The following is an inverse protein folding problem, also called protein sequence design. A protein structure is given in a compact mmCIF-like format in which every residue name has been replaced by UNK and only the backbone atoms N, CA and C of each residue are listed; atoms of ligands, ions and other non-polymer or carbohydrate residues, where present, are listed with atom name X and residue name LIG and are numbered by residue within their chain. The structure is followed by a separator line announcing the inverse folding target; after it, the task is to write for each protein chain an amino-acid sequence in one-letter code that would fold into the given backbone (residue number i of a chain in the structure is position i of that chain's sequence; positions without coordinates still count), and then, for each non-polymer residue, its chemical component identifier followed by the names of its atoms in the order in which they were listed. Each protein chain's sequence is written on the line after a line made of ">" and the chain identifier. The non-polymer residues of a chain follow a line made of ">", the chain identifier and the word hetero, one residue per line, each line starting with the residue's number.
data_IF_279156278570
#
_entry.id   IF_279156278570
#
_cell.length_a   1.000
_cell.length_b   1.000
_cell.length_c   1.000
_cell.angle_alpha   90.00
_cell.angle_beta   90.00
_cell.angle_gamma   90.00
#
_symmetry.space_group_name_H-M   'P 1'
#
loop_
_entity.id
_entity.type
_entity.pdbx_description
1 polymer ?
#
# COMPACT_ATOMS: atom_id res chain seq x y z
N UNK A 1 8.49 -8.53 5.17
CA UNK A 1 7.99 -8.83 4.11
C UNK A 1 6.43 -9.70 4.48
N UNK A 2 5.70 -9.31 3.61
CA UNK A 2 4.16 -8.83 3.47
C UNK A 2 3.89 -9.39 2.69
N UNK A 3 1.92 -9.75 2.08
CA UNK A 3 1.24 -10.82 1.06
C UNK A 3 0.75 -9.47 0.32
N UNK A 4 0.20 -8.57 0.87
CA UNK A 4 -0.47 -7.39 0.11
C UNK A 4 -2.06 -7.67 0.43
N UNK A 5 -2.24 -8.87 1.75
CA UNK A 5 -3.83 -8.68 2.41
C UNK A 5 -4.17 -7.98 3.27
N UNK A 6 -4.09 -6.53 3.24
CA UNK A 6 -4.85 -5.64 4.37
C UNK A 6 -5.96 -6.38 5.57
N UNK A 7 -5.21 -6.45 6.81
CA UNK A 7 -5.82 -6.61 7.79
C UNK A 7 -6.58 -5.82 8.21
N UNK A 8 -5.94 -4.58 8.12
CA UNK A 8 -7.23 -2.96 9.13
C UNK A 8 -6.63 -1.74 8.15
N UNK A 9 -7.40 -1.30 8.51
CA UNK A 9 -7.31 0.25 8.36
C UNK A 9 -6.31 1.07 9.55
N UNK A 10 -5.47 2.37 9.25
CA UNK A 10 -5.44 2.56 10.51
C UNK A 10 -5.66 4.56 9.82
N UNK A 11 -5.56 5.06 11.03
CA UNK A 11 -5.18 6.75 10.70
C UNK A 11 -4.22 7.13 11.44
N UNK A 12 -3.99 8.41 10.49
CA UNK A 12 -3.09 9.02 10.90
C UNK A 12 -3.35 10.45 12.62
N UNK A 13 -2.84 9.89 13.43
CA UNK A 13 -3.15 10.63 14.66
C UNK A 13 -2.14 11.88 14.93
N UNK A 14 -1.32 11.76 14.44
CA UNK A 14 -0.35 13.04 14.70
C UNK A 14 1.35 12.60 13.98
N UNK A 15 1.93 13.96 13.62
CA UNK A 15 3.16 13.70 12.65
C UNK A 15 4.00 15.03 12.94
N UNK A 16 4.91 14.65 13.89
CA UNK A 16 5.83 15.86 14.37
C UNK A 16 7.22 15.45 13.86
N UNK A 17 8.22 16.20 12.92
CA UNK A 17 9.58 16.12 12.85
C UNK A 17 9.56 14.86 12.75
N UNK A 18 9.00 13.84 11.50
CA UNK A 18 9.45 13.15 10.99
C UNK A 18 8.54 11.65 11.50
N UNK A 19 8.35 11.64 13.09
CA UNK A 19 7.84 10.73 13.73
C UNK A 19 6.05 10.68 12.97
N UNK A 20 5.59 9.43 12.49
CA UNK A 20 4.35 9.46 12.67
C UNK A 20 3.56 8.46 13.80
N UNK A 21 2.60 9.16 14.33
CA UNK A 21 1.88 8.21 14.88
C UNK A 21 0.40 7.61 13.92
N UNK A 22 0.30 6.41 14.42
CA UNK A 22 -0.69 5.72 13.84
C UNK A 22 -1.92 5.17 14.59
N UNK A 23 -3.22 5.28 14.58
CA UNK A 23 -4.29 4.51 15.47
C UNK A 23 -4.77 3.12 14.66
N UNK A 24 -4.64 2.27 15.18
CA UNK A 24 -5.49 1.29 14.47
C UNK A 24 -6.50 0.66 15.28
N UNK A 25 -7.64 -0.56 15.15
CA UNK A 25 -7.99 -1.61 16.02
C UNK A 25 -7.52 -2.38 15.24
N UNK A 26 -6.59 -2.69 14.65
CA UNK A 26 -5.69 -3.77 14.09
C UNK A 26 -5.22 -4.44 15.71
N UNK A 27 -5.17 -5.64 15.82
CA UNK A 27 -4.31 -6.24 16.95
C UNK A 27 -3.14 -6.57 16.80
N UNK A 28 -2.34 -5.26 17.34
CA UNK A 28 -0.45 -5.09 17.49
C UNK A 28 0.21 -5.63 18.89
N UNK A 29 -0.59 -6.73 19.59
CA UNK A 29 0.16 -7.17 20.78
C UNK A 29 0.73 -8.27 20.37
N UNK A 30 1.44 -8.88 19.55
CA UNK A 30 2.18 -10.02 19.36
C UNK A 30 3.69 -8.91 18.32
N UNK A 31 3.55 -7.77 18.48
CA UNK A 31 4.36 -6.84 17.63
C UNK A 31 5.43 -6.06 18.97
N UNK A 32 6.36 -5.65 18.73
CA UNK A 32 7.56 -5.69 19.47
C UNK A 32 7.94 -3.70 19.06
N UNK A 33 8.65 -3.23 19.64
CA UNK A 33 9.39 -2.20 19.22
C UNK A 33 10.46 -3.11 18.44
N UNK A 34 11.12 -2.17 16.50
CA UNK A 34 11.66 -3.17 15.87
C UNK A 34 10.80 -3.71 15.11
N UNK A 35 9.39 -4.03 15.43
CA UNK A 35 8.62 -4.98 14.62
C UNK A 35 8.20 -4.30 13.01
N UNK A 36 8.44 -4.90 12.04
CA UNK A 36 7.91 -3.93 10.57
C UNK A 36 6.56 -4.11 10.70
N UNK A 37 5.71 -2.94 10.18
CA UNK A 37 4.24 -2.64 9.79
C UNK A 37 4.44 -2.44 8.75
N UNK A 38 3.56 -2.98 7.56
CA UNK A 38 3.42 -2.33 5.82
C UNK A 38 1.81 -1.32 6.21
N UNK A 39 2.44 -0.04 6.39
CA UNK A 39 1.24 1.26 6.13
C UNK A 39 1.20 1.71 4.55
N UNK A 40 0.34 1.70 3.94
CA UNK A 40 0.01 2.00 2.72
C UNK A 40 1.65 1.66 1.54
N UNK A 41 1.52 -0.07 1.82
CA UNK A 41 2.77 -0.59 1.17
C UNK A 41 3.76 -0.40 1.49
N UNK A 42 4.23 0.76 2.79
CA UNK A 42 5.76 0.69 2.66
C UNK A 42 6.24 -0.15 3.94
N UNK A 43 7.18 -0.60 4.43
CA UNK A 43 7.95 -0.90 5.21
C UNK A 43 8.42 0.16 6.38
N UNK A 44 7.08 0.03 7.18
CA UNK A 44 8.08 0.96 8.68
C UNK A 44 8.18 0.19 10.02
N UNK A 45 9.28 0.23 10.18
CA UNK A 45 9.73 0.13 12.02
C UNK A 45 9.15 1.07 12.48
N UNK A 46 8.20 0.00 14.00
CA UNK A 46 7.70 0.26 14.73
C UNK A 46 8.53 1.12 16.00
N UNK A 47 8.69 2.37 16.21
CA UNK A 47 9.24 2.49 17.60
C UNK A 47 8.72 2.62 18.50
N UNK A 48 7.71 3.02 18.90
CA UNK A 48 6.09 2.56 19.65
C UNK A 48 5.16 2.25 19.37
N UNK A 49 4.60 1.10 20.21
CA UNK A 49 3.59 0.42 20.24
C UNK A 49 2.86 0.38 21.53
N UNK A 50 1.39 0.71 21.80
CA UNK A 50 0.65 1.09 22.80
C UNK A 50 -0.62 0.91 22.72
N UNK A 51 -1.56 0.14 23.17
CA UNK A 51 -2.87 -0.06 22.99
C UNK A 51 -3.50 1.31 24.10
N UNK A 52 -4.34 1.58 23.82
CA UNK A 52 -5.80 2.50 24.26
C UNK A 52 -6.91 2.41 24.07
N UNK A 53 -7.56 1.73 24.80
CA UNK A 53 -8.92 1.09 24.45
C UNK A 53 -9.09 0.22 23.74
N UNK A 54 -9.82 0.37 22.94
CA UNK A 54 -10.18 -0.96 21.48
C UNK A 54 -9.23 -0.42 20.37
N UNK A 55 -8.30 0.31 20.77
CA UNK A 55 -7.19 0.82 19.79
C UNK A 55 -5.84 0.37 19.69
N UNK A 56 -4.97 0.48 19.03
CA UNK A 56 -3.59 0.23 18.97
C UNK A 56 -3.15 1.40 18.60
N UNK A 57 -2.12 2.19 19.40
CA UNK A 57 -0.99 3.45 18.64
C UNK A 57 0.05 2.88 18.37
N UNK A 58 0.44 3.46 17.05
CA UNK A 58 1.91 3.10 17.28
C UNK A 58 2.69 4.07 16.31
N UNK A 59 4.15 4.26 16.90
CA UNK A 59 4.82 5.00 15.91
C UNK A 59 5.76 4.70 15.08
N UNK A 60 5.94 6.05 14.04
CA UNK A 60 7.38 4.96 12.84
C UNK A 60 7.81 6.56 12.75
N UNK A 61 9.14 6.05 12.25
CA UNK A 61 10.09 7.09 11.92
C UNK A 61 9.83 7.12 10.25
N UNK A 62 10.02 8.30 10.14
CA UNK A 62 10.02 8.81 8.11
C UNK A 62 11.12 9.44 7.54
N UNK A 63 11.76 8.48 7.34
CA UNK A 63 13.35 8.61 6.44
C UNK A 63 12.78 9.67 5.60
N UNK A 64 13.80 10.63 5.17
CA UNK A 64 13.52 11.70 3.83
C UNK A 64 13.22 10.73 2.02
N UNK A 65 14.52 9.71 2.21
CA UNK A 65 13.96 8.65 1.35
C UNK A 65 12.60 8.08 0.78
N UNK A 66 11.71 7.80 2.17
CA UNK A 66 10.29 7.54 2.28
C UNK A 66 9.61 8.52 2.05
N UNK A 67 9.82 10.08 2.57
CA UNK A 67 8.54 10.95 2.25
C UNK A 67 9.07 11.42 0.84
N UNK A 68 10.18 11.26 -0.23
CA UNK A 68 10.53 12.15 -1.32
C UNK A 68 9.69 10.72 -2.19
N UNK A 69 9.68 9.09 -1.76
CA UNK A 69 9.24 8.29 -2.70
C UNK A 69 7.97 7.25 -2.51
N UNK A 70 7.27 8.29 -1.54
CA UNK A 70 6.03 7.72 -1.20
C UNK A 70 5.03 8.89 -1.33
N UNK A 71 3.98 8.42 -0.95
CA UNK A 71 2.54 9.67 -0.57
C UNK A 71 2.59 9.69 0.53
N UNK A 72 3.53 9.34 1.37
CA UNK A 72 4.03 10.02 3.22
C UNK A 72 4.10 11.49 2.62
N UNK A 73 4.28 11.97 1.77
CA UNK A 73 4.47 13.46 1.63
C UNK A 73 3.45 14.23 2.42
N UNK A 74 3.81 15.61 2.50
CA UNK A 74 2.62 16.39 3.38
C UNK A 74 1.33 16.47 3.31
N UNK A 75 1.01 16.25 2.21
CA UNK A 75 -0.84 15.91 2.71
C UNK A 75 -0.93 14.61 3.37
N UNK A 76 -0.34 14.01 3.40
CA UNK A 76 -0.85 12.81 4.67
C UNK A 76 -1.18 13.76 6.19
N UNK A 77 -0.53 14.79 6.23
CA UNK A 77 -0.40 15.10 7.80
C UNK A 77 -1.82 15.56 8.15
N UNK A 78 -3.00 15.44 7.39
CA UNK A 78 -4.76 15.46 7.56
C UNK A 78 -5.24 14.14 8.59
N UNK A 79 -5.38 14.46 9.75
CA UNK A 79 -5.70 13.46 10.74
C UNK A 79 -7.47 12.28 10.23
N UNK A 80 -7.62 12.59 8.61
CA UNK A 80 -8.45 11.75 8.21
C UNK A 80 -8.20 10.94 7.55
N UNK A 81 -6.99 10.72 6.88
CA UNK A 81 -6.41 9.55 5.74
C UNK A 81 -6.82 8.16 6.15
N UNK A 82 -7.04 7.52 5.76
CA UNK A 82 -7.07 6.37 6.02
C UNK A 82 -5.91 5.37 5.65
N UNK A 83 -5.16 4.65 6.29
CA UNK A 83 -3.90 3.71 5.66
C UNK A 83 -4.30 2.63 5.79
N UNK A 84 -4.16 1.76 4.66
CA UNK A 84 -4.19 0.09 4.84
C UNK A 84 -2.77 -0.11 5.71
N UNK A 85 -2.82 -0.98 6.63
CA UNK A 85 -2.18 -1.91 7.71
C UNK A 85 -2.43 -3.41 7.58
N UNK A 86 -0.76 -3.38 7.18
CA UNK A 86 -0.83 -5.02 7.27
C UNK A 86 0.78 -5.63 8.37
N UNK A 87 0.51 -6.86 9.32
CA UNK A 87 1.89 -7.30 10.13
C UNK A 87 2.82 -7.64 9.45
N UNK A 88 3.62 -7.83 9.58
CA UNK A 88 4.63 -8.85 9.12
C UNK A 88 4.24 -10.17 8.81
N UNK A 89 4.57 -11.22 7.75
CA UNK A 89 3.83 -12.23 7.26
C UNK A 89 5.21 -13.29 8.64
N UNK A 90 4.37 -13.99 9.09
CA UNK A 90 5.18 -15.07 10.35
C UNK A 90 5.61 -16.12 9.28
N UNK A 91 6.46 -17.34 9.51
CA UNK A 91 7.02 -18.47 8.92
C UNK A 91 5.69 -19.26 9.27
N UNK A 92 5.30 -19.93 8.15
CA UNK A 92 3.92 -21.07 8.04
C UNK A 92 3.00 -20.35 7.77
N UNK A 93 3.03 -18.97 7.92
CA UNK A 93 1.46 -18.11 7.23
C UNK A 93 1.00 -18.26 5.70
N UNK A 94 -0.60 -18.17 5.27
CA UNK A 94 -0.39 -18.42 4.24
C UNK A 94 -0.16 -17.26 3.44
N UNK A 95 0.17 -17.19 1.96
CA UNK A 95 0.74 -16.10 0.77
C UNK A 95 -1.14 -16.25 0.06
N UNK A 96 -1.53 -15.45 0.12
CA UNK A 96 -2.98 -15.27 -0.25
C UNK A 96 -2.67 -14.17 -1.40
N UNK A 97 -1.77 -13.50 -1.42
CA UNK A 97 -1.57 -12.50 -2.53
C UNK A 97 -0.29 -12.64 -3.35
N UNK A 98 0.85 -12.06 -3.17
CA UNK A 98 2.29 -12.19 -3.91
C UNK A 98 2.98 -11.45 -2.71
N UNK A 99 4.52 -12.12 -2.62
CA UNK A 99 5.42 -11.13 -2.34
C UNK A 99 5.69 -9.74 -2.18
N UNK A 100 5.18 -9.11 -1.28
CA UNK A 100 4.92 -7.71 -0.82
C UNK A 100 5.91 -7.34 -0.27
N UNK A 101 6.92 -6.71 -0.42
CA UNK A 101 8.32 -5.65 0.65
C UNK A 101 8.46 -5.08 1.12
N UNK A 102 7.41 -4.31 0.98
CA UNK A 102 7.51 -2.77 1.34
C UNK A 102 8.63 -1.78 0.77
N UNK A 103 8.56 -1.84 -0.32
CA UNK A 103 9.69 -0.94 -0.77
C UNK A 103 9.29 -0.43 -2.20
N UNK A 104 8.64 1.04 -1.87
CA UNK A 104 7.74 1.74 -3.31
C UNK A 104 9.05 2.08 -4.05
N UNK A 105 8.10 1.83 -5.15
CA UNK A 105 9.28 2.02 -6.50
C UNK A 105 8.60 3.90 -6.33
N UNK A 106 7.78 3.81 -7.02
CA UNK A 106 7.02 5.13 -7.52
C UNK A 106 5.88 5.23 -7.00
N UNK A 107 5.53 6.46 -7.20
CA UNK A 107 3.82 6.74 -6.72
C UNK A 107 3.46 7.04 -8.00
N UNK A 108 1.91 6.85 -8.61
CA UNK A 108 1.49 7.17 -9.31
C UNK A 108 -0.43 7.64 -9.21
N UNK A 109 -0.85 8.23 -10.24
CA UNK A 109 -2.04 9.06 -10.08
C UNK A 109 -3.54 7.91 -10.19
N UNK A 110 -4.55 8.35 -9.56
CA UNK A 110 -5.48 8.10 -10.23
C UNK A 110 -6.32 8.75 -11.51
N UNK A 111 -6.33 8.15 -12.69
CA UNK A 111 -7.03 8.77 -13.91
C UNK A 111 -8.29 8.66 -13.63
N UNK A 112 -8.90 7.56 -13.13
CA UNK A 112 -10.81 7.32 -13.32
C UNK A 112 -10.87 6.26 -12.63
N UNK A 113 -11.79 6.18 -11.97
CA UNK A 113 -12.62 4.87 -11.09
C UNK A 113 -14.22 4.76 -11.84
N UNK A 114 -14.25 3.25 -12.10
CA UNK A 114 -15.60 2.79 -12.48
C UNK A 114 -16.10 1.90 -12.04
N UNK A 115 -16.91 2.28 -11.66
CA UNK A 115 -17.88 1.33 -10.94
C UNK A 115 -19.02 0.41 -11.99
N UNK A 116 -18.74 -0.81 -11.24
CA UNK A 116 -19.42 -1.66 -12.51
C UNK A 116 -20.33 -2.09 -11.61
N UNK A 117 -20.81 -3.80 -12.44
CA UNK A 117 -21.81 -4.18 -11.34
C UNK A 117 -21.59 -5.04 -10.32
N UNK A 118 -20.50 -5.66 -10.30
CA UNK A 118 -20.01 -6.37 -9.28
C UNK A 118 -18.57 -6.21 -8.38
N UNK A 119 -17.66 -5.07 -9.43
CA UNK A 119 -16.18 -4.80 -9.20
C UNK A 119 -16.21 -3.16 -9.32
N UNK A 120 -15.12 -2.40 -9.24
CA UNK A 120 -14.59 -1.51 -9.43
C UNK A 120 -13.66 -1.64 -10.38
N UNK A 121 -13.15 -0.93 -11.49
CA UNK A 121 -11.95 -0.56 -12.30
C UNK A 121 -11.26 1.05 -11.63
N UNK A 122 -10.24 0.50 -11.01
CA UNK A 122 -9.42 1.97 -11.32
C UNK A 122 -8.07 1.87 -12.25
N UNK A 123 -8.02 2.83 -12.82
CA UNK A 123 -7.18 3.40 -13.98
C UNK A 123 -6.12 4.13 -13.42
N UNK A 124 -4.93 3.67 -13.38
CA UNK A 124 -3.69 4.32 -13.32
C UNK A 124 -3.07 4.74 -14.02
N UNK A 125 -2.12 6.54 -13.85
CA UNK A 125 -1.53 6.82 -15.14
C UNK A 125 -0.50 5.91 -14.81
N UNK A 126 0.21 5.31 -16.34
CA UNK A 126 0.98 4.71 -16.88
C UNK A 126 2.61 5.45 -16.94
N UNK A 127 3.62 4.43 -16.46
CA UNK A 127 4.89 5.04 -16.30
C UNK A 127 5.58 4.95 -17.39
N UNK A 128 5.78 6.43 -18.25
CA UNK A 128 6.84 6.46 -19.05
C UNK A 128 8.48 5.67 -19.08
N UNK A 129 8.73 5.18 -19.69
CA UNK A 129 10.18 4.64 -19.75
C UNK A 129 10.26 3.35 -19.38
N UNK A 130 11.85 3.06 -18.95
CA UNK A 130 11.87 1.44 -18.77
C UNK A 130 10.74 0.90 -17.42
N UNK A 131 10.31 1.21 -16.71
CA UNK A 131 9.31 0.89 -15.53
C UNK A 131 8.13 -0.07 -16.48
N UNK A 132 7.22 0.31 -17.51
CA UNK A 132 6.08 0.14 -17.93
C UNK A 132 6.77 -1.80 -18.24
N UNK A 133 7.73 -1.91 -18.49
CA UNK A 133 8.03 -3.64 -18.31
C UNK A 133 7.81 -4.50 -17.20
N UNK A 134 7.47 -3.81 -16.29
CA UNK A 134 7.32 -4.19 -15.10
C UNK A 134 5.85 -4.65 -14.63
N UNK A 135 5.20 -3.75 -15.36
CA UNK A 135 3.61 -3.41 -15.61
C UNK A 135 3.14 -4.82 -16.76
N UNK A 136 2.33 -5.70 -16.24
CA UNK A 136 2.58 -7.08 -16.94
C UNK A 136 0.94 -7.32 -16.62
N UNK A 137 -0.01 -7.43 -17.76
CA UNK A 137 -1.47 -7.68 -18.28
C UNK A 137 -1.38 -9.46 -17.48
N UNK A 138 -2.29 -9.45 -16.32
CA UNK A 138 -2.51 -10.55 -15.59
C UNK A 138 -1.73 -10.73 -14.48
N UNK A 139 -0.38 -10.06 -14.22
CA UNK A 139 0.30 -10.08 -13.71
C UNK A 139 0.34 -9.17 -11.85
N UNK A 140 0.87 -9.26 -10.88
CA UNK A 140 0.67 -8.70 -9.91
C UNK A 140 1.37 -7.86 -9.36
N UNK A 141 0.43 -6.39 -8.63
CA UNK A 141 1.40 -5.53 -8.41
C UNK A 141 0.65 -5.03 -6.83
N UNK A 142 1.76 -4.30 -6.08
CA UNK A 142 1.15 -3.91 -5.14
C UNK A 142 0.80 -2.09 -5.03
N UNK A 143 -0.57 -1.84 -4.86
CA UNK A 143 -0.89 -0.39 -4.72
C UNK A 143 -1.64 -0.40 -3.10
N UNK A 144 -0.45 0.91 -3.03
CA UNK A 144 -0.82 0.93 -1.35
C UNK A 144 -1.19 -0.24 -0.53
N UNK A 145 0.19 -0.85 -0.88
CA UNK A 145 0.56 -2.42 0.09
C UNK A 145 -1.07 -3.57 -0.21
N UNK A 146 -1.73 -3.43 -1.15
CA UNK A 146 -2.74 -3.87 -1.39
C UNK A 146 -1.84 -5.18 -2.91
N UNK A 147 -2.47 -6.03 -2.86
CA UNK A 147 -2.21 -7.15 -3.85
C UNK A 147 -3.00 -7.13 -4.42
N UNK A 148 -3.06 -6.74 -5.95
CA UNK A 148 -3.77 -6.34 -7.23
C UNK A 148 -3.25 -7.05 -8.43
N UNK A 149 -4.21 -7.73 -9.13
CA UNK A 149 -4.21 -8.14 -10.34
C UNK A 149 -4.30 -7.10 -11.88
N UNK A 150 -3.07 -7.09 -12.43
CA UNK A 150 -3.19 -5.79 -13.54
C UNK A 150 -4.49 -6.32 -14.22
N UNK A 151 -5.42 -5.66 -14.73
CA UNK A 151 -6.33 -6.14 -15.93
C UNK A 151 -6.25 -6.01 -17.24
N UNK A 152 -5.19 -4.37 -17.46
CA UNK A 152 -4.79 -4.02 -18.57
C UNK A 152 -3.80 -2.75 -18.89
N UNK A 153 -3.54 -3.32 -19.68
CA UNK A 153 -2.42 -2.35 -20.05
C UNK A 153 -2.15 -1.58 -21.07
N UNK A 154 -2.25 -0.14 -21.26
CA UNK A 154 -2.26 0.75 -22.40
C UNK A 154 -1.11 1.92 -22.37
N UNK A 155 -0.65 2.55 -23.64
CA UNK A 155 0.28 3.47 -23.45
C UNK A 155 -0.04 4.82 -22.47
N UNK A 156 -0.96 5.00 -21.52
CA UNK A 156 -1.67 5.87 -20.90
C UNK A 156 -1.71 5.80 -19.42
N UNK A 157 -2.02 4.70 -19.37
CA UNK A 157 -2.68 3.93 -18.23
C UNK A 157 -2.91 2.45 -18.09
N UNK A 158 -2.87 2.02 -17.30
CA UNK A 158 -2.74 0.39 -16.49
C UNK A 158 -4.48 0.62 -15.82
N UNK A 159 -5.03 -0.49 -15.71
CA UNK A 159 -5.83 -0.95 -15.13
C UNK A 159 -6.19 -1.67 -14.09
N UNK A 160 -6.80 -1.48 -12.88
CA UNK A 160 -6.78 -2.81 -11.89
C UNK A 160 -8.03 -3.43 -11.78
N UNK A 161 -8.84 -4.56 -11.75
CA UNK A 161 -9.87 -4.83 -11.08
C UNK A 161 -10.40 -5.22 -9.64
N UNK A 162 -10.90 -4.83 -8.83
CA UNK A 162 -10.83 -4.79 -7.59
C UNK A 162 -12.48 -5.34 -7.20
N UNK A 163 -12.57 -6.54 -6.91
CA UNK A 163 -13.68 -6.64 -5.86
C UNK A 163 -14.40 -6.10 -4.50
N UNK A 164 -16.02 -6.33 -4.83
CA UNK A 164 -16.27 -5.80 -3.42
C UNK A 164 -15.87 -5.94 -1.95
N UNK A 165 -15.00 -7.32 -1.82
CA UNK A 165 -14.82 -7.40 -0.04
C UNK A 165 -13.21 -6.21 -0.34
N UNK A 166 -12.45 -6.48 -1.68
CA UNK A 166 -10.90 -5.71 -1.78
C UNK A 166 -11.57 -4.61 -1.11
N UNK A 167 -12.53 -3.53 -2.18
CA UNK A 167 -12.87 -2.20 -1.86
C UNK A 167 -13.19 -1.94 -0.37
N UNK A 168 -13.97 -2.98 -0.20
CA UNK A 168 -14.82 -2.23 1.69
C UNK A 168 -13.68 -2.43 2.66
N UNK A 169 -12.73 -3.47 2.25
CA UNK A 169 -11.65 -3.78 3.16
C UNK A 169 -10.49 -3.03 3.68
N UNK A 170 -10.31 -2.28 2.00
CA UNK A 170 -8.68 -0.94 2.18
C UNK A 170 -9.41 0.53 2.04
N UNK A 171 -8.50 1.37 2.05
CA UNK A 171 -8.61 2.63 2.03
C UNK A 171 -8.81 2.90 0.36
N UNK A 172 -9.19 2.04 -0.63
CA UNK A 172 -9.88 2.45 -1.77
C UNK A 172 -10.97 3.02 -2.04
N UNK A 173 -12.32 2.58 -1.05
CA UNK A 173 -13.03 3.27 -1.01
C UNK A 173 -13.11 4.65 -0.60
N UNK A 174 -12.05 5.48 -0.30
CA UNK A 174 -11.94 6.37 0.16
C UNK A 174 -10.95 7.04 -0.92
N UNK A 175 -10.44 6.68 -1.80
CA UNK A 175 -9.47 7.15 -2.89
C UNK A 175 -10.92 7.65 -4.04
N UNK A 176 -10.28 9.01 -4.65
CA UNK A 176 -10.65 9.53 -5.51
C UNK A 176 -9.95 10.06 -6.97
N UNK A 177 -10.17 10.42 -8.04
CA UNK A 177 -9.54 10.84 -9.30
C UNK A 177 -8.63 12.16 -9.15
N UNK A 178 -7.06 11.65 -9.23
CA UNK A 178 -6.06 12.79 -8.97
C UNK A 178 -5.73 12.25 -7.97
N UNK A 179 -5.81 11.40 -6.73
CA UNK A 179 -5.15 10.73 -5.56
C UNK A 179 -3.83 9.75 -6.08
N UNK A 180 -2.78 10.05 -5.27
CA UNK A 180 -1.64 9.79 -5.85
C UNK A 180 -1.78 8.34 -5.14
N UNK A 181 -1.52 7.16 -5.21
CA UNK A 181 -0.87 6.07 -4.65
C UNK A 181 0.65 5.39 -4.69
N UNK A 182 0.69 4.80 -3.38
CA UNK A 182 2.19 4.09 -3.69
C UNK A 182 2.60 2.62 -4.90
N UNK A 183 3.18 2.82 -5.31
CA UNK A 183 3.28 1.26 -6.15
C UNK A 183 4.66 0.53 -5.77
N UNK A 184 4.57 -0.93 -5.48
CA UNK A 184 5.85 -1.69 -5.70
C UNK A 184 5.69 -2.38 -6.55
N UNK A 185 6.58 -2.50 -8.02
CA UNK A 185 6.38 -4.02 -8.49
C UNK A 185 6.48 -5.01 -8.22
N UNK A 186 6.01 -6.50 -8.75
CA UNK A 186 6.14 -7.75 -8.03
C UNK A 186 7.64 -7.96 -8.65
N UNK A 187 8.13 -8.37 -7.77
CA UNK A 187 9.68 -8.99 -7.82
C UNK A 187 9.77 -10.00 -8.81
N UNK A 188 9.03 -10.58 -9.04
CA UNK A 188 8.98 -11.70 -9.88
C UNK A 188 9.21 -10.67 -11.61
N UNK A 189 8.35 -10.20 -11.41
CA UNK A 189 8.87 -8.89 -12.58
C UNK A 189 9.75 -8.21 -12.93
N UNK A 190 10.83 -7.86 -11.53
CA UNK A 190 11.83 -6.95 -11.66
C UNK A 190 12.94 -8.55 -12.09
N UNK A 191 12.51 -9.36 -11.76
CA UNK A 191 13.95 -10.53 -12.45
C UNK A 191 13.69 -10.96 -13.24
N UNK A 192 12.68 -11.59 -13.92
CA UNK A 192 12.26 -11.30 -15.47
C UNK A 192 12.75 -10.64 -16.37
N UNK A 193 12.78 -8.95 -16.08
CA UNK A 193 13.30 -8.21 -16.85
C UNK A 193 14.57 -7.96 -16.66
N UNK A 194 15.60 -8.59 -16.07
CA UNK A 194 17.04 -8.82 -15.71
C UNK A 194 17.73 -9.76 -16.64
N UNK A 195 16.62 -10.31 -17.13
CA UNK A 195 16.98 -11.95 -18.06
C UNK A 195 17.31 -11.67 -19.59
N UNK A 196 16.54 -10.90 -20.06
CA UNK A 196 15.70 -10.77 -21.55
C UNK A 196 16.75 -9.34 -21.91
#
# INVERSE_FOLDING_TARGET
>A
MFTGIVQNLGHVTNYINGELEISTPLDLSDCKIGSSICCNGVCLTATYINQIDNNFIFKVNLGEETQSRTNFSKNIINNSVKINIEKSLKIGDEISGHFVYGHIDRTTKINNIKKLNNSWEFYLENFANKDVRFIVEKGSIAINGISLTIAKVENKYFSISVIPHTYNNTNLMYLKINDIVNIEFDYLARFSAKVI
#
